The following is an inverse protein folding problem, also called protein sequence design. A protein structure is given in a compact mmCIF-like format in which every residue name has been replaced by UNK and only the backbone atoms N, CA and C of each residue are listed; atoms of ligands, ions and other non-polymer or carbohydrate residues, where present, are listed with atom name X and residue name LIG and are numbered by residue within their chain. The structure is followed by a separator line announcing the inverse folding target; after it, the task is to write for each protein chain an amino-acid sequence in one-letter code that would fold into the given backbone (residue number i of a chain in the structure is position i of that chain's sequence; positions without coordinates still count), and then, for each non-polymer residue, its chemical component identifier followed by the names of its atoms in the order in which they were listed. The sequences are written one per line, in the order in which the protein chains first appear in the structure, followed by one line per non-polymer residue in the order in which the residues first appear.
data_IF_787245441571
#
_entry.id   IF_787245441571
#
_cell.length_a   1.000
_cell.length_b   1.000
_cell.length_c   1.000
_cell.angle_alpha   90.00
_cell.angle_beta   90.00
_cell.angle_gamma   90.00
#
_symmetry.space_group_name_H-M   'P 1'
#
loop_
_entity.id
_entity.type
_entity.pdbx_description
1 polymer ?
#
# COMPACT_ATOMS: atom_id res chain seq x y z
N UNK A 1 -13.57 45.31 -42.29
CA UNK A 1 -13.86 44.14 -40.99
C UNK A 1 -12.89 42.84 -41.52
N UNK A 2 -12.78 42.75 -42.48
CA UNK A 2 -11.96 40.91 -42.94
C UNK A 2 -10.59 41.10 -42.87
N UNK A 3 -9.68 41.62 -42.83
CA UNK A 3 -8.06 41.53 -42.25
C UNK A 3 -8.28 41.14 -40.92
N UNK A 4 -8.35 41.54 -39.85
CA UNK A 4 -8.71 40.41 -38.53
C UNK A 4 -8.87 39.77 -38.51
N UNK A 5 -10.34 39.08 -38.76
CA UNK A 5 -10.51 37.83 -38.95
C UNK A 5 -9.63 36.70 -39.54
N UNK A 6 -9.32 36.83 -40.77
CA UNK A 6 -8.07 36.38 -41.55
C UNK A 6 -6.80 36.47 -40.39
N UNK A 7 -6.54 37.44 -39.92
CA UNK A 7 -5.00 37.21 -39.31
C UNK A 7 -5.39 36.31 -37.73
N UNK A 8 -6.60 36.26 -37.19
CA UNK A 8 -6.94 35.14 -36.04
C UNK A 8 -7.20 33.80 -36.49
N UNK A 9 -7.56 33.26 -37.79
CA UNK A 9 -7.61 32.05 -38.20
C UNK A 9 -6.52 31.38 -38.93
N UNK A 10 -5.26 32.85 -39.28
CA UNK A 10 -4.01 32.11 -39.58
C UNK A 10 -2.86 31.69 -38.34
N UNK A 11 -3.61 32.54 -36.84
CA UNK A 11 -2.70 32.62 -35.80
C UNK A 11 -2.45 31.21 -34.75
N UNK A 12 -1.13 30.70 -35.17
CA UNK A 12 -0.81 29.53 -34.42
C UNK A 12 -0.32 29.96 -33.49
N UNK A 13 -0.54 30.82 -32.72
CA UNK A 13 0.59 31.14 -31.40
C UNK A 13 -0.25 30.95 -30.29
N UNK A 14 0.08 30.13 -29.76
CA UNK A 14 -0.71 29.33 -28.50
C UNK A 14 -1.18 27.47 -28.71
N UNK A 15 -1.14 27.26 -29.75
CA UNK A 15 -1.38 25.65 -30.54
C UNK A 15 -0.53 24.50 -29.39
N UNK A 16 0.18 24.78 -29.93
CA UNK A 16 1.33 24.27 -28.64
C UNK A 16 0.76 24.26 -26.77
N UNK A 17 0.09 25.76 -26.48
CA UNK A 17 -0.41 26.01 -25.06
C UNK A 17 -1.87 24.68 -25.02
N UNK A 18 -2.47 24.45 -25.98
CA UNK A 18 -3.76 23.82 -26.07
C UNK A 18 -3.07 22.79 -26.16
N UNK A 19 -2.49 22.08 -27.29
CA UNK A 19 -2.33 20.59 -27.54
C UNK A 19 -1.12 20.28 -25.78
N UNK A 20 -0.80 21.03 -24.91
CA UNK A 20 0.22 20.72 -24.01
C UNK A 20 -0.98 20.81 -23.00
N UNK A 21 -2.09 21.61 -22.74
CA UNK A 21 -3.16 21.44 -21.91
C UNK A 21 -4.04 20.31 -22.22
N UNK A 22 -3.79 19.75 -23.14
CA UNK A 22 -4.65 18.25 -22.94
C UNK A 22 -3.65 17.09 -22.77
N UNK A 23 -2.49 16.95 -23.44
CA UNK A 23 -1.77 16.06 -22.96
C UNK A 23 -1.36 15.91 -21.39
N UNK A 24 -0.96 17.25 -20.65
CA UNK A 24 -0.83 17.41 -19.05
C UNK A 24 -1.88 16.90 -18.62
N UNK A 25 -2.77 16.23 -18.57
CA UNK A 25 -4.12 15.72 -17.23
C UNK A 25 -3.50 14.16 -17.97
N UNK A 26 -3.33 13.53 -19.01
CA UNK A 26 -2.61 12.19 -18.99
C UNK A 26 -1.57 12.04 -18.31
N UNK A 27 -0.10 12.62 -18.59
CA UNK A 27 0.94 12.78 -18.38
C UNK A 27 0.56 12.68 -16.45
N UNK A 28 -0.01 13.47 -16.29
CA UNK A 28 -0.14 13.30 -14.76
C UNK A 28 -0.74 12.38 -13.58
N UNK A 29 -1.76 11.60 -14.31
CA UNK A 29 -2.24 10.55 -14.01
C UNK A 29 -1.63 9.40 -14.55
N UNK A 30 -0.65 9.39 -15.29
CA UNK A 30 0.01 8.35 -15.24
C UNK A 30 0.89 8.42 -14.48
N UNK A 31 1.79 9.35 -14.00
CA UNK A 31 2.90 9.95 -13.22
C UNK A 31 2.13 9.35 -11.63
N UNK A 32 1.17 10.14 -11.33
CA UNK A 32 0.75 9.79 -9.89
C UNK A 32 0.19 8.32 -9.66
N UNK A 33 0.01 8.10 -11.00
CA UNK A 33 -0.18 6.26 -10.73
C UNK A 33 0.94 5.64 -10.52
N UNK A 34 1.60 5.57 -11.44
CA UNK A 34 3.12 5.41 -11.20
C UNK A 34 3.80 5.27 -9.66
N UNK A 35 3.46 6.49 -9.10
CA UNK A 35 4.07 6.68 -7.56
C UNK A 35 3.16 5.78 -6.47
N UNK A 36 1.79 6.17 -6.56
CA UNK A 36 0.54 5.22 -6.16
C UNK A 36 1.01 3.63 -5.61
N UNK A 37 1.18 3.08 -7.01
CA UNK A 37 2.05 1.64 -6.98
C UNK A 37 2.89 1.72 -6.42
N UNK A 38 4.33 2.59 -6.47
CA UNK A 38 5.49 2.39 -5.76
C UNK A 38 5.04 2.26 -4.20
N UNK A 39 3.92 3.27 -3.55
CA UNK A 39 3.94 3.62 -1.91
C UNK A 39 3.25 1.77 -1.63
N UNK A 40 2.15 1.49 -2.64
CA UNK A 40 1.07 0.54 -2.31
C UNK A 40 2.36 -0.85 -2.29
N UNK A 41 3.23 -1.26 -2.94
CA UNK A 41 4.28 -1.81 -2.96
C UNK A 41 5.34 -1.99 -1.98
N UNK A 42 5.33 -0.77 -1.40
CA UNK A 42 6.56 -0.61 -0.13
C UNK A 42 4.83 -0.92 1.21
N UNK A 43 4.53 -0.69 0.81
CA UNK A 43 3.37 -0.83 1.91
C UNK A 43 2.95 -2.28 2.35
N UNK A 44 3.21 -3.11 0.87
CA UNK A 44 3.01 -4.53 1.18
C UNK A 44 4.16 -5.23 1.37
N UNK A 45 5.46 -5.06 1.08
CA UNK A 45 6.25 -5.41 1.68
C UNK A 45 6.34 -4.84 3.03
N UNK A 46 6.28 -3.67 3.74
CA UNK A 46 6.23 -3.64 4.88
C UNK A 46 5.72 -4.28 5.61
N UNK A 47 4.64 -4.41 5.35
CA UNK A 47 3.24 -5.41 5.89
C UNK A 47 4.18 -7.13 5.65
N UNK A 48 4.90 -7.97 5.26
CA UNK A 48 5.22 -8.73 4.98
C UNK A 48 6.49 -9.16 5.87
N UNK A 49 7.54 -8.08 5.97
CA UNK A 49 8.31 -7.77 6.72
C UNK A 49 8.10 -7.80 8.14
N UNK A 50 6.32 -7.06 9.08
CA UNK A 50 6.61 -6.79 9.98
C UNK A 50 5.79 -8.06 10.29
N UNK A 51 4.73 -8.54 9.61
CA UNK A 51 4.81 -10.47 9.92
C UNK A 51 5.69 -11.24 10.38
N UNK A 52 6.66 -11.21 9.51
CA UNK A 52 7.87 -12.04 9.44
C UNK A 52 8.53 -11.82 10.84
N UNK A 53 9.02 -10.51 11.00
CA UNK A 53 9.33 -10.42 12.64
C UNK A 53 8.62 -10.46 13.38
N UNK A 54 7.06 -10.59 13.61
CA UNK A 54 6.33 -10.80 14.15
C UNK A 54 6.54 -12.63 14.84
N UNK A 55 6.02 -13.44 13.40
CA UNK A 55 6.61 -14.24 13.37
C UNK A 55 7.85 -15.13 14.45
N UNK A 56 8.87 -14.07 14.09
CA UNK A 56 9.99 -14.36 14.86
C UNK A 56 10.24 -13.77 16.31
N UNK A 57 9.70 -13.09 16.66
CA UNK A 57 9.12 -12.98 17.98
C UNK A 57 8.42 -14.04 18.64
N UNK A 58 7.25 -14.42 18.08
CA UNK A 58 6.51 -15.48 18.70
C UNK A 58 7.08 -16.60 19.05
N UNK A 59 8.33 -16.88 18.42
CA UNK A 59 9.11 -18.35 18.60
C UNK A 59 10.00 -18.45 19.69
N UNK A 60 10.18 -17.12 20.81
CA UNK A 60 11.01 -16.84 21.69
C UNK A 60 10.58 -17.48 22.78
N UNK A 61 11.41 -17.75 23.77
CA UNK A 61 11.02 -17.85 25.04
C UNK A 61 11.33 -16.54 25.73
N UNK A 62 11.16 -16.47 27.14
CA UNK A 62 8.97 -16.87 27.22
C UNK A 62 8.50 -16.40 26.16
N UNK A 63 7.21 -17.21 26.01
CA UNK A 63 6.74 -17.25 24.82
C UNK A 63 5.79 -15.90 25.48
N UNK A 64 5.83 -14.74 23.94
CA UNK A 64 5.06 -13.29 24.10
C UNK A 64 3.41 -13.77 23.90
N UNK A 65 2.70 -13.09 24.90
CA UNK A 65 1.25 -12.80 24.54
C UNK A 65 0.90 -12.18 23.33
N UNK A 66 -0.43 -12.32 23.25
CA UNK A 66 -0.28 -11.82 21.81
C UNK A 66 -0.70 -10.18 21.32
N UNK A 67 -1.20 -9.42 23.07
CA UNK A 67 -0.83 -8.03 23.22
C UNK A 67 0.38 -7.34 22.33
N UNK A 68 1.63 -8.42 23.18
CA UNK A 68 2.58 -7.90 23.17
C UNK A 68 3.03 -8.08 21.23
N UNK A 69 3.06 -9.84 20.52
CA UNK A 69 3.34 -9.24 19.26
C UNK A 69 1.67 -8.56 18.22
N UNK A 70 0.73 -7.87 18.70
CA UNK A 70 0.41 -6.86 17.78
C UNK A 70 0.89 -5.36 17.72
N UNK A 71 1.56 -5.34 19.22
CA UNK A 71 2.32 -4.28 19.57
C UNK A 71 3.50 -4.38 18.80
N UNK A 72 3.99 -5.01 18.61
CA UNK A 72 5.67 -5.71 17.56
C UNK A 72 5.21 -5.90 16.32
N UNK A 73 3.94 -6.14 15.83
CA UNK A 73 3.43 -5.76 14.46
C UNK A 73 3.31 -3.82 14.14
N UNK A 74 2.52 -3.31 15.01
CA UNK A 74 2.20 -2.54 14.87
C UNK A 74 3.32 -1.71 15.36
N UNK A 75 4.13 -1.70 15.89
CA UNK A 75 5.82 -1.20 15.74
C UNK A 75 6.33 -1.01 14.97
N UNK A 76 6.60 -2.09 14.20
CA UNK A 76 7.37 -2.42 12.67
C UNK A 76 6.13 -1.55 11.42
N UNK A 77 4.89 -1.37 11.21
CA UNK A 77 4.13 -0.99 10.57
C UNK A 77 4.08 0.80 10.57
N UNK A 78 4.56 1.30 11.88
CA UNK A 78 4.12 3.00 12.08
C UNK A 78 4.38 3.87 10.73
N UNK A 79 5.47 3.30 10.45
CA UNK A 79 5.52 4.35 8.58
C UNK A 79 5.16 3.99 7.58
N UNK A 80 4.44 2.67 7.57
CA UNK A 80 3.68 2.61 6.22
C UNK A 80 1.90 2.63 6.60
N UNK A 81 1.74 2.83 7.72
CA UNK A 81 0.16 3.13 8.13
C UNK A 81 -0.44 4.21 8.20
N UNK A 82 1.20 5.53 7.65
CA UNK A 82 0.85 6.64 7.04
C UNK A 82 0.28 6.23 6.08
N UNK A 83 0.40 5.53 4.96
CA UNK A 83 -0.52 5.43 3.69
C UNK A 83 -1.60 4.68 3.85
N UNK A 84 -1.91 3.88 4.38
CA UNK A 84 -3.09 2.77 4.89
C UNK A 84 -3.34 2.40 5.73
N UNK A 85 -4.31 1.15 6.24
CA UNK A 85 -4.68 0.47 7.04
C UNK A 85 -4.22 -0.56 7.41
N UNK A 86 -3.84 -0.97 8.43
CA UNK A 86 -2.93 -2.16 8.83
C UNK A 86 -3.73 -2.80 9.77
N UNK A 87 -3.98 -4.27 10.29
CA UNK A 87 -4.41 -5.16 11.36
C UNK A 87 -3.64 -5.92 11.13
N UNK A 88 -3.79 -6.89 12.26
CA UNK A 88 -3.26 -8.09 12.20
C UNK A 88 -4.07 -9.00 13.20
N UNK A 89 -4.99 -10.17 12.60
CA UNK A 89 -5.21 -11.38 13.36
C UNK A 89 -3.85 -12.07 13.91
N UNK A 90 -4.21 -12.90 15.25
CA UNK A 90 -3.27 -13.97 15.52
C UNK A 90 -4.13 -14.96 16.04
N UNK A 91 -3.76 -16.23 15.92
CA UNK A 91 -4.73 -17.35 16.17
C UNK A 91 -3.51 -18.48 16.29
N UNK A 92 -3.67 -19.22 17.71
CA UNK A 92 -3.50 -20.21 18.33
C UNK A 92 -3.62 -21.21 17.98
N UNK A 93 -3.50 -22.68 17.61
CA UNK A 93 -3.79 -23.53 17.53
C UNK A 93 -2.51 -24.95 17.72
N UNK A 94 -3.07 -26.12 17.67
CA UNK A 94 -2.04 -27.50 17.59
C UNK A 94 -2.21 -27.76 16.28
N UNK A 95 -0.80 -28.26 15.63
CA UNK A 95 -1.19 -29.11 14.54
C UNK A 95 -1.64 -30.79 14.83
N UNK A 96 -1.89 -31.55 13.61
CA UNK A 96 -2.02 -32.93 13.81
C UNK A 96 -1.05 -33.98 14.87
N UNK A 97 0.27 -33.36 14.42
CA UNK A 97 1.26 -34.07 14.76
C UNK A 97 1.63 -33.85 16.47
N UNK A 98 0.45 -32.90 16.88
CA UNK A 98 0.81 -32.29 18.30
C UNK A 98 1.74 -31.03 19.00
N UNK A 99 2.45 -30.46 17.57
CA UNK A 99 3.20 -29.76 17.39
C UNK A 99 2.08 -28.29 17.94
N UNK A 100 2.44 -27.14 18.67
CA UNK A 100 1.45 -25.78 18.57
C UNK A 100 2.45 -24.89 17.40
N UNK A 101 1.15 -24.09 17.48
CA UNK A 101 1.71 -22.82 16.28
C UNK A 101 1.18 -21.76 16.61
N UNK A 102 1.47 -20.47 16.24
CA UNK A 102 0.53 -19.52 15.86
C UNK A 102 0.36 -19.16 14.46
N UNK A 103 -0.80 -18.51 13.85
CA UNK A 103 -1.16 -18.25 12.65
C UNK A 103 -1.06 -16.64 12.80
N UNK A 104 -0.49 -15.63 12.02
CA UNK A 104 -0.76 -14.60 11.80
C UNK A 104 -1.02 -13.97 10.33
N UNK A 105 -1.94 -13.46 10.37
CA UNK A 105 -2.87 -12.50 9.08
C UNK A 105 -2.87 -11.32 9.26
N UNK A 106 -1.85 -10.65 8.81
CA UNK A 106 -2.20 -9.18 8.34
C UNK A 106 -2.77 -8.78 7.52
N UNK A 107 -3.75 -7.99 7.34
CA UNK A 107 -4.87 -7.49 6.71
C UNK A 107 -4.73 -5.85 6.56
N UNK A 108 -4.69 -5.07 5.23
CA UNK A 108 -4.57 -3.81 5.28
C UNK A 108 -5.42 -3.62 3.72
N UNK A 109 -5.60 -2.08 3.74
CA UNK A 109 -6.05 -2.06 2.33
C UNK A 109 -5.21 -0.30 2.48
N UNK A 110 -4.84 0.10 1.16
CA UNK A 110 -4.15 1.74 0.53
C UNK A 110 -5.14 2.16 -0.69
N UNK A 111 -5.54 3.25 -0.25
CA UNK A 111 -6.45 3.86 -1.05
C UNK A 111 -5.58 4.55 -2.03
N UNK A 112 -6.18 4.11 -3.40
CA UNK A 112 -5.49 4.53 -4.82
C UNK A 112 -6.18 6.25 -4.82
N UNK A 113 -6.01 7.49 -4.68
CA UNK A 113 -6.03 8.69 -5.20
C UNK A 113 -5.18 9.29 -6.21
N UNK A 114 -6.05 9.78 -7.10
CA UNK A 114 -5.36 10.46 -8.11
C UNK A 114 -6.03 11.71 -8.21
N UNK A 115 -5.20 12.83 -7.98
CA UNK A 115 -5.95 14.58 -7.97
C UNK A 115 -7.73 14.24 -8.54
N UNK A 116 -7.75 14.10 -9.24
CA UNK A 116 -8.84 14.31 -10.15
C UNK A 116 -9.99 13.08 -10.12
N UNK A 117 -9.53 11.43 -9.66
CA UNK A 117 -10.16 10.89 -9.42
C UNK A 117 -10.18 9.38 -8.30
N UNK A 118 -10.49 9.15 -7.41
CA UNK A 118 -10.69 8.46 -6.68
C UNK A 118 -11.07 7.01 -7.21
N UNK A 119 -9.90 5.81 -6.92
CA UNK A 119 -10.09 4.54 -7.56
C UNK A 119 -10.06 3.62 -6.41
N UNK A 120 -10.58 4.21 -5.24
CA UNK A 120 -10.85 3.18 -3.83
C UNK A 120 -9.79 3.02 -3.09
N UNK A 121 -9.64 1.32 -2.46
CA UNK A 121 -8.85 1.04 -1.98
C UNK A 121 -8.31 -0.63 -2.72
N UNK A 122 -7.17 -0.43 -2.42
CA UNK A 122 -6.83 -1.60 -2.47
C UNK A 122 -6.28 -2.73 -1.57
N UNK A 123 -6.91 -4.01 -1.48
CA UNK A 123 -6.55 -4.92 -0.34
C UNK A 123 -4.94 -5.52 -0.59
N UNK A 124 -4.56 -5.63 0.97
CA UNK A 124 -3.33 -6.08 1.08
C UNK A 124 -3.41 -7.43 2.19
N UNK A 125 -3.17 -8.57 1.92
CA UNK A 125 -3.07 -9.80 2.73
C UNK A 125 -1.73 -10.64 2.65
N UNK A 126 -1.01 -10.85 4.27
CA UNK A 126 -0.24 -11.43 4.48
C UNK A 126 -0.29 -12.51 5.42
N UNK A 127 0.40 -13.61 5.32
CA UNK A 127 -0.18 -14.90 6.08
C UNK A 127 1.32 -15.41 6.94
N UNK A 128 1.35 -15.93 7.61
CA UNK A 128 2.90 -16.76 8.19
C UNK A 128 2.35 -17.66 9.62
N UNK A 129 2.71 -18.67 9.31
CA UNK A 129 2.58 -19.68 10.19
C UNK A 129 4.17 -19.97 11.04
N UNK A 130 4.14 -20.06 12.89
CA UNK A 130 5.24 -19.91 13.26
C UNK A 130 5.11 -21.31 14.31
N UNK A 131 5.79 -22.24 14.01
CA UNK A 131 5.69 -23.64 14.92
C UNK A 131 6.27 -22.95 15.99
N UNK A 132 6.10 -23.61 16.96
CA UNK A 132 6.97 -23.34 18.85
C UNK A 132 7.71 -24.97 18.41
N UNK A 133 9.09 -24.82 19.07
CA UNK A 133 10.20 -24.94 19.25
C UNK A 133 9.78 -26.09 21.08
N UNK A 134 9.47 -27.63 20.48
CA UNK A 134 9.11 -28.22 22.28
C UNK A 134 10.48 -28.89 22.00
#
# INVERSE_FOLDING_TARGET
MSRLLRNLVGDRKGAAAVEFGLAIPVALVMLLGAMNMGIYLYFKNSMTTAIDETARAAILYPQPSDAELSTKFESNLLTAKKFGSAAVTLTRGTSTDGRKYVELVGTGSYPVNLVFVNLGSLPVRSTRRAYFQE
#
